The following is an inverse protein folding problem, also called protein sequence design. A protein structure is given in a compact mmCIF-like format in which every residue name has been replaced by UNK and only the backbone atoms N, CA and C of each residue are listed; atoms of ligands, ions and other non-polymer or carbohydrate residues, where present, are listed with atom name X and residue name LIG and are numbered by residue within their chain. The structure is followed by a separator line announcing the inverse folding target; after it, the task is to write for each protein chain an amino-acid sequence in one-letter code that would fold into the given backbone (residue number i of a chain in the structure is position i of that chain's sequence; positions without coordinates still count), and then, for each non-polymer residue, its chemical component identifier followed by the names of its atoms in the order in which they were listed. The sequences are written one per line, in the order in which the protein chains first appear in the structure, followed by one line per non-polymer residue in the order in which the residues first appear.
data_IF_646529985021
#
_entry.id   IF_646529985021
#
_cell.length_a   1.000
_cell.length_b   1.000
_cell.length_c   1.000
_cell.angle_alpha   90.00
_cell.angle_beta   90.00
_cell.angle_gamma   90.00
#
_symmetry.space_group_name_H-M   'P 1'
#
loop_
_entity.id
_entity.type
_entity.pdbx_description
1 polymer ?
#
# COMPACT_ATOMS: atom_id res chain seq x y z
N UNK A 1 12.90 28.94 8.07
CA UNK A 1 13.44 28.21 6.96
C UNK A 1 12.16 28.19 6.27
N UNK A 2 12.62 28.46 4.95
CA UNK A 2 11.61 27.40 3.79
C UNK A 2 11.66 26.58 3.53
N UNK A 3 10.58 25.73 3.65
CA UNK A 3 9.72 24.61 3.08
C UNK A 3 10.34 24.06 2.09
N UNK A 4 11.19 22.94 1.40
CA UNK A 4 11.51 22.80 -0.24
C UNK A 4 10.25 22.37 -0.53
N UNK A 5 10.08 22.66 -1.78
CA UNK A 5 9.30 22.68 -2.88
C UNK A 5 9.70 21.65 -3.88
N UNK A 6 9.43 20.46 -4.20
CA UNK A 6 9.26 19.62 -5.44
C UNK A 6 8.02 19.77 -6.62
N UNK A 7 8.30 19.67 -7.23
CA UNK A 7 7.27 19.47 -8.89
C UNK A 7 6.90 17.82 -9.37
N UNK A 8 6.11 17.34 -9.09
CA UNK A 8 5.51 16.32 -9.88
C UNK A 8 4.43 16.25 -11.01
N UNK A 9 4.48 15.27 -11.62
CA UNK A 9 3.73 15.35 -12.96
C UNK A 9 2.34 15.82 -12.55
N UNK A 10 1.86 15.33 -11.14
CA UNK A 10 0.42 15.98 -10.87
C UNK A 10 0.33 17.67 -10.35
N UNK A 11 1.48 18.21 -9.85
CA UNK A 11 1.52 19.53 -9.26
C UNK A 11 3.04 19.30 -8.37
N UNK A 12 2.90 20.47 -7.92
CA UNK A 12 3.70 21.20 -6.73
C UNK A 12 3.46 20.27 -4.77
N UNK A 13 4.57 19.72 -4.79
CA UNK A 13 4.61 19.93 -3.22
C UNK A 13 5.23 20.19 -2.35
N UNK A 14 4.53 21.02 -0.90
CA UNK A 14 5.81 21.18 -0.02
C UNK A 14 6.11 19.98 1.26
N UNK A 15 7.83 19.56 0.78
CA UNK A 15 7.82 19.06 1.98
C UNK A 15 8.96 19.96 3.12
N UNK A 16 9.29 18.75 4.24
CA UNK A 16 9.60 19.46 5.47
C UNK A 16 10.75 18.93 5.69
N UNK A 17 11.82 19.54 6.17
CA UNK A 17 13.06 19.36 7.31
C UNK A 17 12.47 18.42 8.79
N UNK A 18 12.66 16.80 8.74
CA UNK A 18 13.07 16.39 10.29
C UNK A 18 14.44 15.70 10.58
N UNK A 19 14.99 15.69 12.01
CA UNK A 19 15.47 15.59 12.71
C UNK A 19 15.74 13.87 12.36
N UNK A 20 17.13 13.12 12.64
CA UNK A 20 16.93 11.86 12.74
C UNK A 20 17.17 11.32 13.90
N UNK A 21 16.86 10.70 14.66
CA UNK A 21 17.14 10.32 15.74
C UNK A 21 18.84 9.74 15.96
N UNK A 22 19.69 9.53 15.07
CA UNK A 22 21.25 9.55 14.68
C UNK A 22 21.40 10.50 14.49
N UNK A 23 21.34 11.91 15.21
CA UNK A 23 21.56 13.42 14.54
C UNK A 23 21.95 13.49 13.13
N UNK A 24 21.32 13.08 12.59
CA UNK A 24 21.58 14.00 10.86
C UNK A 24 19.79 14.37 11.05
N UNK A 25 19.62 15.05 9.10
CA UNK A 25 18.57 15.56 8.98
C UNK A 25 18.01 14.57 7.88
N UNK A 26 16.70 15.16 7.74
CA UNK A 26 16.70 14.65 6.35
C UNK A 26 15.62 15.48 5.48
N UNK A 27 14.72 15.64 4.11
CA UNK A 27 13.77 15.90 3.81
C UNK A 27 13.10 14.94 3.56
N UNK A 28 11.49 15.12 4.51
CA UNK A 28 10.25 14.39 4.30
C UNK A 28 9.15 15.12 3.30
N UNK A 29 8.50 14.06 2.11
CA UNK A 29 7.54 14.43 1.53
C UNK A 29 6.19 13.19 2.18
N UNK A 30 5.41 13.36 2.66
CA UNK A 30 4.56 13.02 3.25
C UNK A 30 2.74 12.70 2.22
N UNK A 31 1.94 12.00 2.26
CA UNK A 31 0.82 11.91 2.03
C UNK A 31 0.79 12.27 0.19
N UNK A 32 1.39 11.87 -0.87
CA UNK A 32 1.57 12.04 -1.85
C UNK A 32 0.42 11.05 -2.59
N UNK A 33 -0.45 11.57 -3.00
CA UNK A 33 -1.66 10.48 -3.63
C UNK A 33 -0.90 9.90 -4.91
N UNK A 34 -0.69 8.37 -4.85
CA UNK A 34 -0.07 7.54 -6.11
C UNK A 34 -1.48 7.06 -7.01
N UNK A 35 -2.37 7.23 -6.58
CA UNK A 35 -3.86 6.76 -7.59
C UNK A 35 -5.12 7.40 -6.58
N UNK A 36 -5.89 7.63 -7.81
CA UNK A 36 -7.65 8.02 -6.98
C UNK A 36 -7.89 7.42 -5.60
N UNK A 37 -8.42 8.28 -4.54
CA UNK A 37 -8.99 7.46 -3.62
C UNK A 37 -10.58 6.24 -4.06
N UNK A 38 -10.25 5.20 -3.73
CA UNK A 38 -10.68 3.85 -4.07
C UNK A 38 -11.81 3.82 -3.35
N UNK A 39 -12.89 4.80 -3.16
CA UNK A 39 -13.71 5.16 -2.32
C UNK A 39 -15.33 5.49 -3.66
N UNK A 40 -16.41 4.52 -3.04
CA UNK A 40 -17.86 4.67 -3.76
C UNK A 40 -17.89 3.83 -4.95
N UNK A 41 -18.03 4.14 -6.08
CA UNK A 41 -17.67 2.87 -7.32
C UNK A 41 -16.43 2.65 -7.51
N UNK A 42 -15.32 3.36 -6.79
CA UNK A 42 -13.90 3.16 -7.24
C UNK A 42 -13.77 1.95 -5.91
N UNK A 43 -14.51 1.58 -5.29
CA UNK A 43 -14.37 0.42 -4.79
C UNK A 43 -14.05 -1.02 -5.43
N UNK A 44 -13.53 -1.24 -4.98
CA UNK A 44 -12.89 -3.36 -5.60
C UNK A 44 -12.28 -3.09 -6.80
N UNK A 45 -12.38 -1.86 -7.27
CA UNK A 45 -11.99 -1.62 -8.27
C UNK A 45 -10.38 -1.39 -8.79
N UNK A 46 -9.77 -1.82 -9.86
CA UNK A 46 -8.19 -1.28 -10.02
C UNK A 46 -7.63 0.05 -9.91
N UNK A 47 -6.79 0.61 -9.35
CA UNK A 47 -6.38 1.73 -9.19
C UNK A 47 -6.25 2.59 -10.36
N UNK A 48 -7.32 3.84 -10.00
CA UNK A 48 -7.07 4.98 -10.65
C UNK A 48 -6.00 5.54 -11.15
N UNK A 49 -5.33 6.68 -12.18
CA UNK A 49 -4.43 7.87 -11.99
C UNK A 49 -4.84 8.55 -10.85
N UNK A 50 -3.90 9.20 -10.42
CA UNK A 50 -4.69 10.59 -9.22
C UNK A 50 -4.55 11.76 -10.11
N UNK A 51 -6.00 12.45 -9.47
CA UNK A 51 -6.01 13.62 -9.92
C UNK A 51 -4.63 14.88 -9.75
N UNK A 52 -4.78 15.53 -10.88
CA UNK A 52 -3.52 16.78 -10.84
C UNK A 52 -4.33 17.90 -9.73
N UNK A 53 -3.82 18.40 -9.11
CA UNK A 53 -3.89 19.66 -8.33
C UNK A 53 -3.29 20.55 -8.36
N UNK A 54 -4.18 22.05 -8.48
CA UNK A 54 -3.35 23.15 -8.79
C UNK A 54 -2.87 23.77 -7.17
N UNK A 55 -1.83 24.78 -7.44
CA UNK A 55 -1.06 25.44 -6.51
C UNK A 55 -0.39 24.35 -5.34
N UNK A 56 -0.10 24.75 -4.36
CA UNK A 56 0.90 23.80 -3.23
C UNK A 56 0.05 22.88 -2.55
N UNK A 57 0.57 21.67 -2.66
CA UNK A 57 0.08 20.11 -1.38
C UNK A 57 1.37 20.58 -0.33
N UNK A 58 0.37 21.10 0.57
CA UNK A 58 1.31 20.33 1.71
C UNK A 58 1.59 19.02 2.12
N UNK A 59 2.51 18.86 1.88
CA UNK A 59 3.09 17.14 2.18
C UNK A 59 4.28 17.23 3.18
N UNK A 60 4.00 18.31 4.10
CA UNK A 60 4.98 17.68 5.43
C UNK A 60 4.20 16.86 6.68
N UNK A 61 3.29 16.23 6.47
CA UNK A 61 2.32 15.14 7.19
C UNK A 61 2.14 14.21 6.53
N UNK A 62 1.81 12.65 7.22
CA UNK A 62 1.15 11.81 6.41
C UNK A 62 0.25 12.68 5.64
N UNK A 63 -0.42 12.05 4.65
CA UNK A 63 -2.43 12.74 4.39
C UNK A 63 -3.14 11.17 4.10
N UNK A 64 -4.64 11.54 4.06
CA UNK A 64 -5.12 10.22 4.63
C UNK A 64 -4.82 9.49 5.79
N UNK A 65 -6.22 8.88 6.37
CA UNK A 65 -5.78 7.61 7.22
C UNK A 65 -4.80 6.57 6.83
N UNK A 66 -4.59 5.72 7.95
CA UNK A 66 -4.02 4.23 7.37
C UNK A 66 -5.03 3.19 6.55
N UNK A 67 -4.69 2.27 5.41
CA UNK A 67 -6.14 2.03 5.16
C UNK A 67 -6.81 0.96 6.04
N UNK A 68 -7.89 0.97 6.15
CA UNK A 68 -9.11 0.61 7.03
C UNK A 68 -8.42 -0.49 7.60
N UNK A 69 -8.19 -1.01 8.64
CA UNK A 69 -7.71 -1.79 9.36
C UNK A 69 -8.28 -2.33 10.80
N UNK A 70 -8.38 -3.35 11.37
CA UNK A 70 -8.38 -3.57 13.44
C UNK A 70 -6.29 -3.03 13.03
N UNK A 71 -6.61 -2.45 14.90
CA UNK A 71 -5.69 -1.75 15.32
C UNK A 71 -4.98 -3.72 16.24
N UNK A 72 -4.08 -3.53 16.44
CA UNK A 72 -2.96 -4.41 16.70
C UNK A 72 -2.65 -4.27 18.26
N UNK A 73 -3.78 -5.01 18.82
CA UNK A 73 -3.62 -4.45 20.59
C UNK A 73 -3.75 -3.71 20.83
N UNK A 74 -4.37 -3.28 22.01
CA UNK A 74 -5.60 -3.70 22.96
C UNK A 74 -6.63 -3.50 22.84
N UNK A 75 -7.17 -2.65 21.80
CA UNK A 75 -8.09 -2.57 20.89
C UNK A 75 -8.46 -3.25 19.59
N UNK A 76 -9.62 -3.85 19.20
CA UNK A 76 -9.98 -4.41 17.85
C UNK A 76 -10.47 -2.95 16.77
N UNK A 77 -10.08 -1.57 17.84
CA UNK A 77 -10.57 -0.31 17.12
C UNK A 77 -10.54 -0.40 15.67
N UNK A 78 -11.55 -0.62 14.58
CA UNK A 78 -11.34 -0.32 13.14
C UNK A 78 -10.73 0.91 12.51
N UNK A 79 -9.29 1.57 12.53
CA UNK A 79 -8.66 2.50 12.16
C UNK A 79 -8.39 2.45 11.04
N UNK A 80 -8.29 3.45 10.40
CA UNK A 80 -8.14 4.13 9.01
C UNK A 80 -9.17 4.58 8.02
N UNK A 81 -9.12 4.38 6.68
CA UNK A 81 -9.97 4.55 6.01
C UNK A 81 -9.55 4.34 4.15
N UNK A 82 -11.07 4.27 3.87
CA UNK A 82 -10.50 3.99 2.27
C UNK A 82 -9.63 4.65 1.78
N UNK A 83 -9.87 6.83 1.71
CA UNK A 83 -9.07 6.92 1.07
C UNK A 83 -7.18 6.87 1.38
N UNK A 84 -6.90 5.94 1.16
CA UNK A 84 -5.42 5.59 2.09
C UNK A 84 -4.52 5.15 0.55
N UNK A 85 -4.58 5.83 -0.70
CA UNK A 85 -3.19 5.58 -1.57
C UNK A 85 -2.52 6.64 -1.40
N UNK A 86 -1.93 6.60 -0.64
CA UNK A 86 -0.57 7.58 -0.77
C UNK A 86 0.26 6.70 -0.56
N UNK A 87 2.14 7.69 -0.59
CA UNK A 87 3.38 7.00 -0.75
C UNK A 87 3.78 8.21 -0.15
N UNK A 88 5.33 7.90 0.79
CA UNK A 88 6.06 9.13 1.00
C UNK A 88 7.25 8.65 0.86
N UNK A 89 8.10 10.21 0.54
CA UNK A 89 9.29 10.18 -0.06
C UNK A 89 10.35 10.87 0.92
N UNK A 90 11.16 10.14 1.35
CA UNK A 90 11.94 10.84 2.24
C UNK A 90 13.96 10.52 1.44
N UNK A 91 14.32 11.88 1.92
CA UNK A 91 16.12 12.10 0.93
C UNK A 91 16.82 12.54 2.49
N UNK A 92 17.14 11.48 2.43
CA UNK A 92 19.04 12.00 3.57
C UNK A 92 19.56 13.55 2.89
N UNK A 93 19.99 14.25 3.76
CA UNK A 93 20.46 16.15 4.15
C UNK A 93 21.54 15.92 3.29
N UNK A 94 22.53 14.09 2.73
CA UNK A 94 23.65 14.55 2.67
C UNK A 94 23.29 14.91 0.54
N UNK A 95 22.55 14.20 0.12
CA UNK A 95 22.30 13.69 -1.42
C UNK A 95 20.63 14.80 -1.28
N UNK A 96 20.26 15.46 -0.88
CA UNK A 96 19.07 16.26 -1.20
C UNK A 96 19.33 17.15 -2.05
N UNK A 97 20.63 17.66 -2.23
CA UNK A 97 20.95 18.55 -3.71
C UNK A 97 21.75 17.66 -4.92
N UNK A 98 21.84 16.49 -4.81
CA UNK A 98 22.38 15.77 -5.67
C UNK A 98 21.11 14.93 -6.64
N UNK A 99 21.76 14.36 -7.55
CA UNK A 99 20.59 13.11 -9.06
C UNK A 99 21.46 12.17 -9.02
N UNK A 100 20.45 11.50 -9.70
CA UNK A 100 20.75 9.43 -10.40
C UNK A 100 21.03 9.19 -8.45
N UNK A 101 20.43 9.26 -7.44
CA UNK A 101 20.45 8.77 -6.40
C UNK A 101 19.63 6.90 -6.77
N UNK A 102 20.39 6.17 -6.00
CA UNK A 102 19.63 5.07 -5.67
C UNK A 102 18.65 5.31 -4.79
N UNK A 103 17.25 4.49 -5.68
CA UNK A 103 16.02 4.32 -4.63
C UNK A 103 15.74 3.16 -3.68
N UNK A 104 15.21 3.09 -2.87
CA UNK A 104 14.46 2.07 -2.30
C UNK A 104 13.27 1.94 -2.18
N UNK A 105 12.18 1.58 -2.01
CA UNK A 105 11.09 1.36 -1.69
C UNK A 105 10.10 -0.07 -1.03
N UNK A 106 9.90 0.55 0.11
CA UNK A 106 9.39 -0.02 1.40
C UNK A 106 7.85 -0.87 0.68
N UNK A 107 7.59 -2.18 0.69
CA UNK A 107 6.22 -2.77 1.04
C UNK A 107 6.28 -3.20 1.95
N UNK A 108 5.00 -3.01 2.90
CA UNK A 108 4.98 -3.75 4.65
C UNK A 108 4.17 -4.76 4.51
N UNK A 109 4.55 -5.11 5.43
CA UNK A 109 3.82 -6.57 5.86
C UNK A 109 2.52 -6.44 6.28
N UNK A 110 1.86 -7.65 7.33
CA UNK A 110 0.91 -7.20 8.21
C UNK A 110 -0.08 -8.52 7.62
N UNK A 111 0.27 -9.67 6.63
CA UNK A 111 -0.87 -10.62 6.51
C UNK A 111 -1.45 -10.18 5.01
N UNK A 112 -1.53 -8.90 4.33
CA UNK A 112 -2.64 -8.19 3.89
C UNK A 112 -3.38 -7.84 4.68
N UNK A 113 -3.53 -7.90 5.89
CA UNK A 113 -4.77 -7.08 6.76
C UNK A 113 -4.26 -6.33 7.39
N UNK A 114 -3.50 -5.81 7.35
CA UNK A 114 -2.82 -5.08 9.06
C UNK A 114 -1.41 -4.32 8.09
N UNK A 115 -1.33 -3.19 8.61
CA UNK A 115 -0.18 -2.28 8.18
C UNK A 115 0.07 -0.92 7.56
N UNK A 116 1.05 -0.06 7.57
CA UNK A 116 0.80 1.26 7.01
C UNK A 116 2.27 1.62 6.41
N UNK A 117 2.55 2.03 5.26
CA UNK A 117 4.19 2.97 4.69
C UNK A 117 4.19 3.75 5.42
N UNK A 118 2.89 4.63 6.61
CA UNK A 118 3.54 5.90 7.38
C UNK A 118 4.61 5.68 8.25
N UNK A 119 5.09 7.00 8.54
CA UNK A 119 5.98 6.89 9.61
C UNK A 119 5.75 6.56 10.99
N UNK A 120 4.45 6.83 11.67
CA UNK A 120 4.12 6.25 12.78
C UNK A 120 4.27 5.09 13.77
N UNK A 121 4.55 4.19 12.69
CA UNK A 121 4.82 2.68 13.23
C UNK A 121 6.38 2.53 12.92
N UNK A 122 6.35 2.88 11.99
CA UNK A 122 7.91 2.40 11.48
C UNK A 122 9.01 3.72 10.24
N UNK A 123 9.91 4.29 11.31
CA UNK A 123 10.12 5.95 11.21
C UNK A 123 11.58 5.46 10.13
N UNK A 124 11.99 6.19 8.79
CA UNK A 124 13.14 6.01 8.19
C UNK A 124 14.35 6.18 8.45
N UNK A 125 14.44 6.63 10.11
CA UNK A 125 15.82 7.54 10.31
C UNK A 125 17.42 6.50 10.07
N UNK A 126 17.18 5.17 10.26
CA UNK A 126 18.39 4.57 9.91
C UNK A 126 18.50 4.10 8.67
N UNK A 127 17.61 4.24 7.57
CA UNK A 127 18.10 4.27 5.99
C UNK A 127 18.34 5.71 5.74
N UNK A 128 17.61 7.02 6.45
CA UNK A 128 18.07 7.67 6.47
C UNK A 128 19.48 8.48 6.54
N UNK A 129 20.20 7.92 7.71
CA UNK A 129 21.69 7.65 7.49
C UNK A 129 22.33 7.27 6.74
N UNK A 130 21.95 7.37 5.43
CA UNK A 130 22.37 6.16 4.50
C UNK A 130 22.21 6.83 3.11
N UNK A 131 22.92 7.13 2.02
CA UNK A 131 22.88 7.56 0.66
C UNK A 131 21.90 6.98 -0.56
N UNK A 132 20.52 6.71 0.12
CA UNK A 132 19.46 6.08 -0.47
C UNK A 132 18.68 7.03 -0.39
N UNK A 133 17.66 7.47 -0.98
CA UNK A 133 16.38 7.87 -1.67
C UNK A 133 15.72 6.38 -0.96
N UNK A 134 14.63 6.36 0.33
CA UNK A 134 13.37 6.14 0.51
C UNK A 134 12.31 6.04 0.01
N UNK A 135 11.51 5.40 -0.84
CA UNK A 135 9.77 5.41 -0.64
C UNK A 135 9.70 4.92 0.41
N UNK A 136 8.36 4.94 1.11
CA UNK A 136 7.01 4.36 1.66
C UNK A 136 5.90 4.12 0.97
N UNK A 137 5.40 3.23 0.99
CA UNK A 137 3.57 3.17 0.13
C UNK A 137 2.42 2.58 0.67
N UNK A 138 1.60 2.75 0.71
CA UNK A 138 0.18 2.07 1.66
C UNK A 138 -0.60 1.61 0.16
N UNK A 139 -0.88 0.55 0.29
CA UNK A 139 -1.64 -0.21 -0.51
C UNK A 139 -2.83 -1.22 0.46
N UNK A 140 -4.16 -0.62 -0.71
CA UNK A 140 -5.69 -1.62 0.44
C UNK A 140 -5.24 -3.23 0.98
N UNK A 141 -6.38 -3.31 1.80
CA UNK A 141 -5.76 -3.70 2.97
C UNK A 141 -7.24 -4.87 2.67
N UNK A 142 -7.11 -6.54 2.84
CA UNK A 142 -8.08 -7.09 3.65
C UNK A 142 -9.19 -7.09 2.40
N UNK A 143 -10.56 -7.95 3.06
CA UNK A 143 -11.02 -7.83 1.50
C UNK A 143 -11.28 -7.03 0.47
N UNK A 144 -11.25 -4.94 1.05
CA UNK A 144 -11.23 -4.13 0.08
C UNK A 144 -10.07 -4.16 -0.96
N UNK A 145 -9.15 -4.67 -0.20
CA UNK A 145 -7.73 -5.06 -1.48
C UNK A 145 -7.65 -6.30 -2.41
N UNK A 146 -8.28 -7.21 -1.68
CA UNK A 146 -8.26 -8.69 -1.85
C UNK A 146 -9.38 -9.58 -2.78
N UNK A 147 -10.62 -8.72 -2.73
CA UNK A 147 -11.88 -9.39 -2.75
C UNK A 147 -11.92 -9.65 -4.45
N UNK A 148 -12.15 -10.99 -4.55
CA UNK A 148 -11.90 -11.68 -5.88
C UNK A 148 -13.67 -12.23 -5.68
N UNK A 149 -14.35 -11.97 -7.06
CA UNK A 149 -15.61 -12.85 -7.07
C UNK A 149 -16.32 -13.22 -8.46
N UNK A 150 -14.93 -13.98 -8.50
CA UNK A 150 -14.69 -14.32 -10.08
C UNK A 150 -15.80 -13.25 -11.72
N UNK A 151 -15.31 -11.94 -11.22
CA UNK A 151 -16.11 -10.87 -12.17
C UNK A 151 -15.36 -9.61 -12.23
N UNK A 152 -15.50 -9.06 -13.09
CA UNK A 152 -14.63 -8.17 -13.70
C UNK A 152 -14.79 -6.54 -12.80
N UNK A 153 -15.54 -6.42 -12.02
CA UNK A 153 -16.07 -5.45 -11.08
C UNK A 153 -15.33 -6.04 -9.61
N UNK A 154 -14.74 -6.93 -9.46
CA UNK A 154 -13.98 -7.31 -8.24
C UNK A 154 -13.19 -8.45 -8.69
N UNK A 155 -11.49 -8.17 -9.82
CA UNK A 155 -11.42 -9.12 -9.77
C UNK A 155 -10.23 -9.95 -9.09
N UNK A 156 -10.37 -9.29 -7.70
CA UNK A 156 -8.85 -9.96 -7.07
C UNK A 156 -7.61 -8.69 -6.97
N UNK A 157 -6.77 -8.84 -6.11
CA UNK A 157 -5.89 -8.58 -6.11
C UNK A 157 -5.70 -7.29 -6.27
N UNK A 158 -6.27 -6.27 -5.74
CA UNK A 158 -6.48 -4.85 -6.25
C UNK A 158 -5.33 -4.11 -5.11
N UNK A 159 -4.92 -4.79 -4.13
CA UNK A 159 -3.78 -4.08 -3.50
C UNK A 159 -2.26 -4.55 -3.90
N UNK A 160 -2.25 -5.78 -4.70
CA UNK A 160 -0.93 -5.76 -5.61
C UNK A 160 -0.90 -4.60 -6.91
N UNK A 161 -2.44 -4.68 -7.48
CA UNK A 161 -2.33 -2.99 -8.21
C UNK A 161 -2.26 -2.09 -8.24
N UNK A 162 -2.53 -1.74 -6.73
CA UNK A 162 -2.01 -0.48 -6.02
C UNK A 162 -0.43 -0.40 -5.94
N UNK A 163 0.14 -1.52 -5.37
CA UNK A 163 1.58 -1.42 -5.38
C UNK A 163 2.14 -1.14 -6.74
N UNK A 164 1.84 -2.23 -7.66
CA UNK A 164 2.06 -1.65 -9.72
C UNK A 164 2.11 -0.20 -9.44
N UNK A 165 0.54 0.34 -9.26
CA UNK A 165 0.59 1.99 -9.44
C UNK A 165 0.85 2.97 -8.73
N UNK A 166 1.77 2.36 -7.71
CA UNK A 166 2.77 3.21 -6.84
C UNK A 166 3.99 3.09 -7.52
N UNK A 167 4.81 2.16 -8.07
CA UNK A 167 5.79 1.79 -8.57
C UNK A 167 5.99 2.19 -10.10
N UNK A 168 4.78 2.50 -10.60
CA UNK A 168 4.67 3.12 -11.88
C UNK A 168 4.71 4.72 -11.59
N UNK A 169 4.04 5.51 -10.59
CA UNK A 169 4.02 6.39 -10.27
C UNK A 169 5.90 6.84 -9.90
N UNK A 170 5.77 6.01 -9.27
CA UNK A 170 7.74 6.24 -8.43
C UNK A 170 8.53 6.44 -9.69
N UNK A 171 8.88 5.70 -10.80
CA UNK A 171 9.36 5.55 -11.90
C UNK A 171 9.11 7.01 -13.09
N UNK A 172 8.06 7.58 -12.69
CA UNK A 172 7.40 8.65 -13.03
C UNK A 172 7.58 10.06 -12.66
N UNK A 173 8.48 9.74 -11.75
CA UNK A 173 8.29 11.33 -10.78
C UNK A 173 9.55 11.06 -9.84
N UNK A 174 10.11 10.05 -9.51
CA UNK A 174 11.47 10.34 -8.41
C UNK A 174 12.58 11.03 -9.19
N UNK A 175 13.02 11.05 -10.55
CA UNK A 175 14.44 12.11 -10.62
C UNK A 175 13.81 13.35 -9.99
N UNK A 176 12.44 13.92 -9.98
CA UNK A 176 11.82 15.32 -9.16
C UNK A 176 12.79 15.33 -7.83
N UNK A 177 12.72 14.39 -7.29
CA UNK A 177 13.63 14.08 -5.44
C UNK A 177 14.83 13.82 -5.61
N UNK A 178 15.53 13.29 -6.80
CA UNK A 178 16.82 13.48 -6.98
C UNK A 178 17.18 12.10 -7.44
N UNK A 179 16.03 11.13 -7.34
CA UNK A 179 16.27 10.04 -7.40
C UNK A 179 16.60 9.16 -8.95
N UNK A 180 17.32 8.03 -9.36
CA UNK A 180 17.57 7.71 -10.70
C UNK A 180 16.34 6.36 -10.91
N UNK A 181 15.44 6.85 -11.57
CA UNK A 181 14.35 6.07 -12.35
C UNK A 181 14.89 4.43 -12.82
N UNK A 182 16.15 4.32 -13.23
CA UNK A 182 16.65 2.71 -13.37
C UNK A 182 17.58 2.74 -12.48
N UNK A 183 17.42 2.83 -11.16
CA UNK A 183 18.28 1.92 -10.23
C UNK A 183 16.64 2.21 -8.77
N UNK A 184 15.95 1.11 -8.98
CA UNK A 184 15.53 1.34 -7.66
C UNK A 184 15.19 -0.06 -7.85
N UNK A 185 15.15 -0.28 -6.07
CA UNK A 185 15.11 -2.07 -5.63
C UNK A 185 13.77 -1.25 -4.90
N UNK A 186 12.90 -2.50 -4.96
CA UNK A 186 11.82 -2.82 -4.05
C UNK A 186 12.52 -3.40 -2.97
N UNK A 187 11.64 -3.43 -1.69
CA UNK A 187 12.01 -4.29 -0.59
C UNK A 187 10.58 -4.40 0.39
N UNK A 188 10.66 -5.77 0.86
CA UNK A 188 9.38 -5.81 1.56
C UNK A 188 9.33 -6.54 3.12
N UNK A 189 8.81 -6.79 3.96
CA UNK A 189 8.93 -8.47 4.96
C UNK A 189 7.75 -8.85 5.09
N UNK A 190 7.88 -10.19 5.14
CA UNK A 190 6.31 -11.08 5.40
C UNK A 190 5.48 -10.96 4.08
N UNK A 191 4.05 -10.25 4.05
CA UNK A 191 3.27 -9.89 3.70
C UNK A 191 3.84 -8.95 2.35
N UNK A 192 4.73 -8.10 2.49
CA UNK A 192 5.74 -7.09 1.87
C UNK A 192 6.84 -7.89 0.59
N UNK A 193 7.21 -9.10 1.32
CA UNK A 193 8.21 -9.54 1.01
C UNK A 193 7.54 -10.87 0.09
N UNK A 194 6.62 -11.37 0.12
CA UNK A 194 5.44 -11.97 -0.96
C UNK A 194 5.35 -10.94 -1.97
N UNK A 195 4.57 -9.92 -1.45
CA UNK A 195 4.40 -8.48 -2.82
C UNK A 195 5.33 -8.38 -3.44
N UNK A 196 6.64 -8.33 -2.92
CA UNK A 196 7.60 -8.01 -3.53
C UNK A 196 8.29 -9.35 -4.81
N UNK A 197 7.79 -10.38 -4.23
CA UNK A 197 8.17 -12.03 -5.45
C UNK A 197 7.21 -12.10 -6.32
N UNK A 198 5.38 -11.39 -5.95
CA UNK A 198 4.66 -11.21 -6.89
C UNK A 198 5.01 -10.22 -8.07
N UNK A 199 5.57 -9.01 -8.09
CA UNK A 199 5.41 -7.85 -8.04
C UNK A 199 7.09 -8.30 -8.97
N UNK A 200 7.63 -9.05 -9.25
CA UNK A 200 8.96 -9.81 -9.81
C UNK A 200 8.10 -10.47 -10.93
N UNK A 201 7.34 -11.37 -10.57
CA UNK A 201 6.82 -12.39 -11.67
C UNK A 201 5.47 -11.42 -12.37
N UNK A 202 4.67 -10.49 -12.17
CA UNK A 202 3.72 -10.00 -12.55
C UNK A 202 4.36 -8.80 -13.87
N UNK A 203 3.26 -9.49 -15.29
CA UNK A 203 3.97 -8.28 -16.41
C UNK A 203 3.61 -6.88 -16.25
N UNK A 204 2.58 -6.41 -15.13
CA UNK A 204 1.83 -5.23 -14.77
C UNK A 204 3.26 -4.25 -14.63
N UNK A 205 4.25 -5.57 -13.63
CA UNK A 205 5.53 -4.36 -13.01
C UNK A 205 6.87 -4.81 -13.80
N UNK A 206 6.39 -5.04 -15.13
CA UNK A 206 7.94 -5.38 -15.49
C UNK A 206 8.45 -3.54 -16.01
N UNK A 207 9.73 -3.45 -15.58
CA UNK A 207 10.12 -2.50 -15.99
C UNK A 207 10.51 -1.74 -15.44
N UNK A 208 9.45 -1.34 -14.04
CA UNK A 208 9.09 -0.54 -12.90
C UNK A 208 10.42 -0.60 -11.81
N UNK A 209 11.51 -1.71 -11.80
CA UNK A 209 12.34 -1.64 -10.82
C UNK A 209 13.42 -2.29 -11.38
N UNK A 210 14.12 -2.72 -10.80
CA UNK A 210 15.82 -3.25 -10.98
C UNK A 210 16.50 -3.93 -9.92
N UNK A 211 15.90 -4.15 -8.54
CA UNK A 211 16.35 -4.88 -7.92
C UNK A 211 15.52 -5.28 -6.40
N UNK A 212 15.31 -6.61 -6.15
CA UNK A 212 14.73 -6.79 -5.08
C UNK A 212 15.30 -7.24 -4.07
N UNK A 213 14.73 -6.73 -3.03
CA UNK A 213 14.79 -8.03 -1.22
C UNK A 213 13.73 -8.09 -0.64
N UNK A 214 13.53 -9.74 -0.53
CA UNK A 214 12.79 -10.37 0.22
C UNK A 214 12.86 -10.61 1.44
N UNK A 215 12.07 -9.86 2.76
CA UNK A 215 12.29 -10.50 4.04
C UNK A 215 11.77 -11.14 4.42
N UNK A 216 11.90 -12.52 4.87
CA UNK A 216 10.39 -13.52 5.41
C UNK A 216 9.29 -13.61 4.48
N UNK A 217 9.72 -13.51 3.21
CA UNK A 217 8.12 -14.33 2.68
C UNK A 217 8.38 -14.19 0.88
N UNK A 218 7.95 -15.51 0.33
CA UNK A 218 7.56 -15.56 -0.81
C UNK A 218 6.45 -16.15 -1.19
N UNK A 219 5.89 -15.57 -2.75
CA UNK A 219 4.77 -16.39 -3.38
C UNK A 219 4.52 -18.04 -3.32
N UNK A 220 5.81 -18.63 -3.21
CA UNK A 220 5.02 -20.03 -2.68
C UNK A 220 5.41 -20.75 -1.26
N UNK A 221 4.88 -19.47 -0.38
CA UNK A 221 4.60 -19.57 0.99
C UNK A 221 2.89 -20.08 0.93
N UNK A 222 3.07 -20.97 1.72
CA UNK A 222 1.33 -21.59 2.17
C UNK A 222 0.24 -20.57 2.25
N UNK A 223 0.28 -19.64 2.61
CA UNK A 223 -0.21 -18.22 3.52
C UNK A 223 -0.20 -17.22 2.17
N UNK A 224 0.78 -17.45 1.26
CA UNK A 224 0.68 -16.25 0.00
C UNK A 224 -0.62 -16.12 -0.61
N UNK A 225 -1.13 -17.54 -1.34
CA UNK A 225 -2.02 -17.14 -2.23
C UNK A 225 -3.82 -18.21 -1.11
N UNK A 226 -4.90 -17.69 -2.00
CA UNK A 226 -5.86 -18.32 -1.42
C UNK A 226 -6.40 -19.55 -2.39
N UNK A 227 -6.53 -20.18 -2.05
CA UNK A 227 -7.36 -21.31 -3.54
C UNK A 227 -8.74 -21.23 -3.69
N UNK A 228 -9.70 -20.48 -2.90
CA UNK A 228 -11.08 -20.56 -2.73
C UNK A 228 -11.59 -18.65 -2.60
N UNK A 229 -10.78 -18.07 -3.39
CA UNK A 229 -11.23 -16.63 -3.17
C UNK A 229 -12.59 -16.31 -2.96
N UNK A 230 -13.02 -16.94 -4.33
CA UNK A 230 -14.67 -16.57 -5.03
C UNK A 230 -15.60 -16.97 -4.12
N UNK A 231 -14.95 -17.78 -3.47
CA UNK A 231 -16.24 -18.66 -2.25
C UNK A 231 -16.36 -17.76 -1.49
N UNK A 232 -14.96 -17.56 -1.29
CA UNK A 232 -14.97 -16.55 0.01
C UNK A 232 -15.58 -14.94 0.29
N UNK A 233 -15.73 -14.71 -0.84
CA UNK A 233 -16.55 -13.50 -1.23
C UNK A 233 -17.76 -13.13 -1.12
N UNK A 234 -18.33 -14.44 -1.59
CA UNK A 234 -19.59 -14.99 -1.53
C UNK A 234 -20.29 -15.31 0.21
N UNK A 235 -19.25 -16.01 0.92
CA UNK A 235 -19.47 -15.66 2.05
C UNK A 235 -19.11 -15.12 2.95
N UNK A 236 -18.69 -13.96 2.64
CA UNK A 236 -18.57 -12.74 3.18
C UNK A 236 -19.86 -11.80 2.88
N UNK A 237 -20.67 -11.92 1.72
CA UNK A 237 -21.68 -11.01 1.78
C UNK A 237 -22.90 -11.82 2.34
N UNK A 238 -23.06 -13.31 2.63
CA UNK A 238 -23.71 -13.75 3.38
C UNK A 238 -23.88 -13.68 4.62
N UNK A 239 -22.40 -13.54 5.43
CA UNK A 239 -22.10 -13.34 6.34
C UNK A 239 -22.63 -11.65 6.75
N UNK A 240 -22.47 -10.65 5.71
CA UNK A 240 -23.59 -9.09 5.78
C UNK A 240 -24.82 -9.58 5.70
N UNK A 241 -25.71 -10.40 5.30
CA UNK A 241 -26.97 -10.26 5.13
C UNK A 241 -26.81 -10.38 3.81
N UNK A 242 -26.36 -10.82 2.07
CA UNK A 242 -26.54 -10.93 0.85
C UNK A 242 -26.28 -11.84 0.59
N UNK A 243 -27.21 -13.29 0.27
CA UNK A 243 -27.17 -14.37 -0.40
C UNK A 243 -27.22 -14.65 -1.41
N UNK A 244 -27.25 -14.01 -2.53
CA UNK A 244 -27.42 -13.61 -4.06
C UNK A 244 -26.27 -14.29 -4.51
N UNK A 245 -26.46 -15.07 -5.79
CA UNK A 245 -25.41 -16.28 -6.36
C UNK A 245 -25.35 -14.69 -7.67
N UNK A 246 -25.56 -14.08 -8.06
CA UNK A 246 -25.06 -12.89 -8.70
C UNK A 246 -24.07 -11.97 -8.54
N UNK A 247 -22.64 -12.61 -9.35
CA UNK A 247 -21.70 -11.68 -8.40
C UNK A 247 -21.58 -9.90 -8.35
N UNK A 248 -22.58 -9.29 -9.49
CA UNK A 248 -22.81 -8.07 -9.92
C UNK A 248 -23.85 -7.46 -8.45
N UNK A 249 -24.61 -8.29 -8.37
CA UNK A 249 -25.59 -7.99 -6.87
C UNK A 249 -24.62 -8.09 -5.38
N UNK A 250 -24.03 -9.06 -5.86
CA UNK A 250 -23.31 -8.65 -4.16
C UNK A 250 -21.79 -7.59 -4.45
N UNK A 251 -21.41 -7.53 -5.70
CA UNK A 251 -20.53 -6.26 -5.24
C UNK A 251 -21.34 -5.03 -4.94
N UNK A 252 -22.49 -4.89 -5.42
CA UNK A 252 -22.81 -3.85 -5.48
C UNK A 252 -23.26 -3.09 -4.30
N UNK A 253 -24.62 -4.63 -3.70
CA UNK A 253 -24.71 -4.46 -2.47
C UNK A 253 -23.44 -4.02 -1.45
N UNK A 254 -22.20 -4.99 -1.04
CA UNK A 254 -20.87 -4.88 -0.95
C UNK A 254 -20.33 -2.49 -0.83
N UNK A 255 -20.55 -2.39 -1.89
CA UNK A 255 -20.56 -0.62 -1.73
C UNK A 255 -21.42 -0.42 -0.97
N UNK A 256 -22.60 -0.67 -0.83
CA UNK A 256 -23.72 0.55 -0.03
C UNK A 256 -22.86 0.14 1.65
N UNK A 257 -22.48 -0.96 1.91
CA UNK A 257 -21.94 -0.30 3.04
C UNK A 257 -20.38 0.04 3.77
N UNK A 258 -20.71 0.43 5.24
CA UNK A 258 -19.40 0.94 5.53
C UNK A 258 -18.70 -0.04 5.81
N UNK A 259 -17.28 0.28 5.44
CA UNK A 259 -15.84 -0.03 5.23
C UNK A 259 -15.99 -1.10 6.32
N UNK A 260 -15.87 -0.43 7.59
CA UNK A 260 -15.76 -0.81 8.56
C UNK A 260 -16.41 -2.62 8.93
N UNK A 261 -17.73 -2.84 8.83
CA UNK A 261 -18.58 -3.91 8.38
C UNK A 261 -17.95 -4.63 7.54
N UNK A 262 -17.16 -4.53 6.64
CA UNK A 262 -16.76 -5.41 5.77
C UNK A 262 -15.28 -5.81 6.48
N UNK A 263 -14.82 -5.11 7.06
CA UNK A 263 -13.07 -5.34 7.75
C UNK A 263 -13.53 -6.15 8.88
N UNK A 264 -14.66 -5.84 9.92
CA UNK A 264 -15.12 -6.89 10.69
C UNK A 264 -15.83 -8.28 10.35
N UNK A 265 -16.33 -8.30 9.52
CA UNK A 265 -16.97 -9.24 9.21
C UNK A 265 -15.82 -10.23 8.35
N UNK A 266 -15.00 -9.67 7.57
CA UNK A 266 -13.83 -10.25 7.02
C UNK A 266 -13.02 -11.44 8.26
N UNK A 267 -12.98 -11.91 9.12
CA UNK A 267 -12.37 -12.58 10.15
C UNK A 267 -13.35 -14.12 10.30
N UNK A 268 -14.18 -13.43 10.05
CA UNK A 268 -15.57 -14.91 10.14
C UNK A 268 -15.97 -15.72 8.75
N UNK A 269 -15.21 -14.96 7.81
CA UNK A 269 -14.69 -15.98 6.53
C UNK A 269 -14.02 -17.10 6.91
N UNK A 270 -12.94 -17.37 7.47
CA UNK A 270 -12.52 -18.44 7.28
C UNK A 270 -12.50 -19.28 8.40
N UNK A 271 -13.04 -20.82 9.00
CA UNK A 271 -13.34 -21.37 9.45
C UNK A 271 -12.39 -21.52 10.65
N UNK A 272 -12.73 -21.94 12.05
CA UNK A 272 -11.62 -21.97 12.89
C UNK A 272 -10.63 -23.15 12.90
N UNK A 273 -10.36 -23.93 12.07
CA UNK A 273 -9.08 -24.97 11.47
C UNK A 273 -8.72 -24.22 10.76
N UNK A 274 -9.29 -23.72 9.58
CA UNK A 274 -8.78 -22.78 8.74
C UNK A 274 -7.35 -21.91 9.28
N UNK A 275 -7.89 -20.94 10.15
CA UNK A 275 -7.51 -20.03 10.94
C UNK A 275 -6.50 -20.53 12.11
N UNK A 276 -6.56 -21.82 12.30
CA UNK A 276 -5.88 -22.38 13.54
C UNK A 276 -4.76 -22.78 12.59
N UNK A 277 -4.26 -22.55 11.41
CA UNK A 277 -3.35 -23.56 10.75
C UNK A 277 -2.45 -22.56 10.42
N UNK A 278 -2.29 -20.93 11.05
CA UNK A 278 -1.44 -20.27 11.15
C UNK A 278 -0.29 -20.45 12.14
N UNK A 279 -0.85 -21.16 12.77
CA UNK A 279 0.24 -22.02 14.25
C UNK A 279 0.97 -23.03 14.18
N UNK A 280 2.05 -23.16 14.19
CA UNK A 280 3.18 -24.65 13.77
C UNK A 280 2.16 -25.97 13.77
N UNK A 281 2.33 -26.48 13.06
CA UNK A 281 1.10 -27.89 13.17
C UNK A 281 2.33 -28.91 13.31
N UNK A 282 2.55 -29.12 14.10
CA UNK A 282 3.29 -30.49 14.55
C UNK A 282 2.37 -31.58 15.09
#
# INVERSE_FOLDING_TARGET
MERPIVIVKQGKLQGIFEDNVLGSRYLAFKGIPFAAPPVGELRFKDPEPPASWEGIRDASRNAGDVCIQLEQLPIQATIGGEDCLYLNVYIPYNIHRTTGNPVMVWIHGGTYLVGSGNDTSKRPDYLMAKDVILVSINYRLGALGFLNIGHEMASGNQGLKDQAAALKWIKENIESFGGDPNNITIFGNSAGGISVHLLMLSPLSKGLFNKAILQSGMATCFWALTENAEVNAFKLASILGNDSKDPKEVVDFLKTLPAAEIVNAQFEVLTPEASYSFFINF
#
